data_IF_997090112902
#
_entry.id   IF_997090112902
#
_cell.length_a   1.000
_cell.length_b   1.000
_cell.length_c   1.000
_cell.angle_alpha   90.00
_cell.angle_beta   90.00
_cell.angle_gamma   90.00
#
_symmetry.space_group_name_H-M   'P 1'
#
loop_
_entity.id
_entity.type
_entity.pdbx_description
1 polymer ?
#
# COMPACT_ATOMS: atom_id res chain seq x y z
N UNK A 1 -10.90 20.85 5.82
CA UNK A 1 -10.54 22.12 5.04
C UNK A 1 -11.03 23.58 5.52
N UNK A 2 -10.57 24.57 5.21
CA UNK A 2 -10.86 26.02 5.83
C UNK A 2 -10.75 26.86 4.67
N UNK A 3 -11.53 28.01 4.36
CA UNK A 3 -11.19 29.37 3.65
C UNK A 3 -11.76 30.32 4.53
N UNK A 4 -10.70 31.04 4.45
CA UNK A 4 -11.10 32.97 4.91
C UNK A 4 -10.46 33.84 4.26
N UNK A 5 -11.52 34.42 3.70
CA UNK A 5 -11.97 35.54 2.80
C UNK A 5 -12.01 37.23 3.71
N UNK A 6 -10.49 37.41 4.33
CA UNK A 6 -10.34 38.88 5.05
C UNK A 6 -10.92 40.09 4.46
N UNK A 7 -11.13 40.29 2.96
CA UNK A 7 -11.70 41.27 2.16
C UNK A 7 -12.33 40.26 0.64
N UNK A 8 -12.51 41.07 -0.28
CA UNK A 8 -12.64 41.00 -1.57
C UNK A 8 -11.68 40.68 -2.39
N UNK A 9 -10.80 40.90 -1.75
CA UNK A 9 -9.58 40.95 -2.76
C UNK A 9 -8.69 39.96 -2.31
N UNK A 10 -9.06 39.47 -1.03
CA UNK A 10 -8.12 38.07 -0.57
C UNK A 10 -8.48 36.92 -0.24
N UNK A 11 -8.37 35.85 -0.47
CA UNK A 11 -8.93 34.20 -0.35
C UNK A 11 -7.33 33.84 0.10
N UNK A 12 -7.85 32.75 1.23
CA UNK A 12 -7.03 32.22 1.61
C UNK A 12 -7.22 30.57 2.09
N UNK A 13 -6.85 29.34 1.42
CA UNK A 13 -7.69 28.24 1.58
C UNK A 13 -6.61 27.37 2.36
N UNK A 14 -7.15 26.69 3.09
CA UNK A 14 -5.98 26.33 4.06
C UNK A 14 -7.22 24.21 3.61
N UNK A 15 -6.03 23.52 3.50
CA UNK A 15 -6.62 21.57 3.44
C UNK A 15 -5.61 20.94 4.36
N UNK A 16 -6.03 20.06 5.15
CA UNK A 16 -5.01 19.25 5.44
C UNK A 16 -5.55 17.71 5.39
N UNK A 17 -4.55 16.91 5.69
CA UNK A 17 -5.50 15.24 5.91
C UNK A 17 -4.07 14.64 6.44
N UNK A 18 -5.02 13.07 7.03
CA UNK A 18 -4.25 12.43 7.88
C UNK A 18 -4.42 10.95 7.41
N UNK A 19 -3.58 10.32 7.47
CA UNK A 19 -4.24 8.73 7.81
C UNK A 19 -3.33 7.92 8.48
N UNK A 20 -3.64 7.03 9.46
CA UNK A 20 -2.76 5.97 9.76
C UNK A 20 -3.29 4.67 9.85
N UNK A 21 -2.37 3.71 9.75
CA UNK A 21 -2.27 2.06 9.75
C UNK A 21 -1.80 1.13 10.30
N UNK A 22 -2.11 0.69 11.42
CA UNK A 22 -1.57 -0.14 11.65
C UNK A 22 -2.11 -1.94 11.99
N UNK A 23 -1.83 -3.12 10.96
CA UNK A 23 -2.12 -3.64 10.85
C UNK A 23 -1.42 -4.82 10.46
N UNK A 24 -2.26 -6.16 11.12
CA UNK A 24 -1.75 -7.20 10.56
C UNK A 24 -1.83 -7.67 9.10
N UNK A 25 -1.31 -7.27 8.18
CA UNK A 25 -1.53 -7.80 6.81
C UNK A 25 -0.34 -8.48 5.99
N UNK A 26 -0.25 -9.08 5.09
CA UNK A 26 -1.86 -9.84 4.56
C UNK A 26 -1.02 -11.17 5.35
N UNK A 27 -2.49 -11.89 5.02
CA UNK A 27 -2.47 -13.89 4.72
C UNK A 27 -3.13 -13.61 3.77
N UNK A 28 -2.23 -15.19 2.72
CA UNK A 28 -3.32 -15.49 1.27
C UNK A 28 -3.72 -17.14 1.79
N UNK A 29 -5.34 -17.20 1.36
CA UNK A 29 -5.93 -18.61 1.40
C UNK A 29 -5.63 -19.25 0.13
N UNK A 30 -5.29 -20.40 0.18
CA UNK A 30 -5.21 -21.66 -1.00
C UNK A 30 -6.11 -21.91 -1.77
N UNK A 31 -6.79 -21.08 -2.60
CA UNK A 31 -8.21 -21.48 -3.15
C UNK A 31 -8.37 -22.50 -4.38
N UNK A 32 -7.14 -22.81 -4.53
CA UNK A 32 -6.94 -24.21 -5.61
C UNK A 32 -5.83 -24.78 -5.09
N UNK A 33 -5.78 -26.49 -4.96
CA UNK A 33 -3.98 -27.23 -4.67
C UNK A 33 -3.76 -28.07 -5.72
N UNK A 34 -4.56 -27.97 -6.64
CA UNK A 34 -4.50 -28.54 -7.85
C UNK A 34 -3.10 -28.24 -9.05
N UNK A 35 -2.51 -29.05 -8.97
CA UNK A 35 -1.22 -29.38 -10.36
C UNK A 35 -1.52 -29.15 -11.41
N UNK A 36 -1.77 -28.00 -12.48
CA UNK A 36 -2.17 -28.00 -13.94
C UNK A 36 -0.41 -28.15 -14.68
N UNK A 37 -0.99 -28.95 -15.69
CA UNK A 37 0.46 -29.61 -16.36
C UNK A 37 0.19 -28.89 -17.87
N UNK A 38 1.39 -28.22 -18.75
CA UNK A 38 0.79 -28.18 -20.15
C UNK A 38 0.48 -29.43 -21.17
N UNK A 39 -0.59 -29.79 -21.63
CA UNK A 39 -0.95 -30.21 -22.30
C UNK A 39 0.10 -30.29 -23.99
N UNK A 40 -0.30 -30.93 -24.47
CA UNK A 40 -0.36 -31.17 -26.31
C UNK A 40 -1.29 -30.53 -26.69
N UNK A 41 -0.59 -29.19 -27.80
CA UNK A 41 -2.10 -28.64 -28.56
C UNK A 41 -2.56 -27.83 -27.76
N UNK A 42 -1.72 -27.15 -26.60
CA UNK A 42 -1.90 -25.49 -26.50
C UNK A 42 -3.15 -25.50 -25.08
N UNK A 43 -3.17 -26.52 -24.26
CA UNK A 43 -4.17 -26.60 -23.18
C UNK A 43 -3.62 -27.12 -21.68
N UNK A 44 -4.18 -27.13 -20.59
CA UNK A 44 -4.10 -27.73 -19.18
C UNK A 44 -4.34 -29.06 -18.76
N UNK A 45 -3.87 -29.77 -18.20
CA UNK A 45 -4.28 -30.63 -17.59
C UNK A 45 -4.36 -31.25 -16.18
N UNK A 46 -4.82 -31.88 -15.22
CA UNK A 46 -4.96 -31.68 -13.94
C UNK A 46 -4.14 -32.81 -13.73
N UNK A 47 -2.91 -32.82 -12.71
CA UNK A 47 -1.99 -33.46 -12.41
C UNK A 47 -3.25 -34.89 -11.38
N UNK A 48 -3.34 -35.61 -11.44
CA UNK A 48 -3.26 -36.70 -10.23
C UNK A 48 -2.88 -36.27 -9.18
N UNK A 49 -1.55 -35.88 -8.71
CA UNK A 49 -1.25 -35.76 -7.54
C UNK A 49 -0.53 -34.20 -8.16
N UNK A 50 0.06 -33.46 -6.77
CA UNK A 50 0.69 -31.75 -6.93
C UNK A 50 1.57 -32.23 -6.25
N UNK A 51 2.59 -32.06 -6.94
CA UNK A 51 4.05 -32.47 -6.80
C UNK A 51 4.66 -30.89 -5.68
N UNK A 52 4.08 -29.90 -5.81
CA UNK A 52 4.35 -28.53 -5.42
C UNK A 52 4.26 -28.51 -4.14
N UNK A 53 2.69 -28.93 -3.94
CA UNK A 53 1.83 -28.92 -2.93
C UNK A 53 2.31 -30.32 -1.79
N UNK A 54 3.02 -31.17 -2.23
CA UNK A 54 3.99 -32.28 -1.56
C UNK A 54 5.09 -31.70 -0.88
N UNK A 55 5.82 -30.95 -1.31
CA UNK A 55 6.99 -30.03 -1.30
C UNK A 55 6.60 -29.26 -0.13
N UNK A 56 5.77 -28.13 -0.68
CA UNK A 56 5.42 -27.41 0.69
C UNK A 56 4.94 -27.88 2.08
N UNK A 57 4.28 -28.76 1.79
CA UNK A 57 3.63 -29.71 2.89
C UNK A 57 4.83 -30.44 3.91
N UNK A 58 5.78 -30.52 3.16
CA UNK A 58 7.18 -31.44 4.10
C UNK A 58 8.02 -30.58 4.50
N UNK A 59 7.57 -29.25 4.42
CA UNK A 59 8.08 -27.84 4.70
C UNK A 59 7.46 -27.11 5.74
N UNK A 60 6.10 -27.44 5.99
CA UNK A 60 5.87 -26.92 6.95
C UNK A 60 4.28 -26.17 6.80
N UNK A 61 3.87 -26.11 5.19
CA UNK A 61 2.67 -25.54 4.77
C UNK A 61 1.33 -26.38 5.31
N UNK A 62 0.44 -25.85 5.90
CA UNK A 62 -0.89 -26.09 5.55
C UNK A 62 -2.20 -25.85 4.46
N UNK A 63 -2.73 -26.68 3.73
CA UNK A 63 -3.99 -26.39 3.18
C UNK A 63 -5.24 -26.36 3.45
N UNK A 64 -5.20 -25.84 3.72
CA UNK A 64 -7.01 -25.65 4.50
C UNK A 64 -7.89 -26.21 3.20
N UNK A 65 -8.47 -27.02 3.88
CA UNK A 65 -10.01 -27.56 2.93
C UNK A 65 -10.68 -26.79 2.33
N UNK A 66 -10.93 -25.27 3.09
CA UNK A 66 -11.81 -24.21 2.86
C UNK A 66 -11.16 -23.37 3.23
N UNK A 67 -11.10 -22.27 1.79
CA UNK A 67 -10.50 -20.97 1.69
C UNK A 67 -11.09 -20.04 2.64
N UNK A 68 -12.21 -20.42 2.58
CA UNK A 68 -13.38 -19.49 3.67
C UNK A 68 -12.64 -19.25 4.87
N UNK A 69 -12.63 -20.56 5.80
CA UNK A 69 -12.05 -20.79 7.35
C UNK A 69 -11.12 -19.50 7.56
N UNK A 70 -10.34 -18.84 6.77
CA UNK A 70 -9.47 -17.71 6.88
C UNK A 70 -8.42 -18.53 8.13
N UNK A 71 -8.10 -19.68 8.03
CA UNK A 71 -6.79 -20.29 8.50
C UNK A 71 -5.90 -19.94 7.38
N UNK A 72 -4.88 -19.61 8.25
CA UNK A 72 -3.67 -18.80 6.90
C UNK A 72 -2.46 -19.96 7.17
N UNK A 73 -1.65 -20.50 7.16
CA UNK A 73 0.16 -20.34 7.55
C UNK A 73 0.94 -19.39 6.97
N UNK A 74 1.76 -19.39 7.57
CA UNK A 74 3.09 -18.24 7.06
C UNK A 74 4.29 -19.16 7.96
N UNK A 75 5.12 -18.91 7.40
CA UNK A 75 7.15 -19.12 7.88
C UNK A 75 7.14 -19.19 8.84
N UNK A 76 7.26 -20.02 9.97
CA UNK A 76 7.76 -19.77 11.65
C UNK A 76 8.68 -18.76 11.75
N UNK A 77 8.52 -18.14 12.94
CA UNK A 77 9.41 -16.80 12.74
C UNK A 77 8.86 -15.47 11.67
N UNK A 78 8.08 -15.32 10.79
CA UNK A 78 7.62 -14.41 9.91
C UNK A 78 6.71 -13.59 10.85
N UNK A 79 6.89 -12.70 10.23
CA UNK A 79 5.74 -12.11 10.58
C UNK A 79 4.85 -11.74 9.24
N UNK A 80 3.64 -10.57 9.66
CA UNK A 80 2.44 -9.82 8.24
C UNK A 80 2.34 -9.09 8.48
N UNK A 81 2.96 -8.04 8.31
CA UNK A 81 2.54 -6.24 9.17
C UNK A 81 2.36 -5.44 8.43
N UNK A 82 1.27 -4.40 8.26
CA UNK A 82 1.64 -3.23 7.13
C UNK A 82 1.18 -2.24 8.08
N UNK A 83 2.43 -1.20 8.59
CA UNK A 83 2.05 0.07 9.12
C UNK A 83 2.30 0.73 7.72
N UNK A 84 1.10 2.27 8.05
CA UNK A 84 1.10 3.00 7.00
C UNK A 84 1.08 4.21 7.64
N UNK A 85 1.85 5.65 7.30
CA UNK A 85 1.44 7.20 8.27
C UNK A 85 2.07 7.85 7.15
N UNK A 86 0.46 8.44 6.68
CA UNK A 86 0.71 9.73 5.33
C UNK A 86 -0.12 10.78 6.01
N UNK A 87 0.69 12.06 6.28
CA UNK A 87 0.09 13.44 6.08
C UNK A 87 0.52 14.69 5.27
N UNK A 88 -0.21 15.28 5.04
CA UNK A 88 -0.68 16.73 4.04
C UNK A 88 -1.21 17.52 4.60
N UNK A 89 -0.17 18.84 4.48
CA UNK A 89 -0.96 20.32 4.65
C UNK A 89 -0.89 21.33 3.41
N UNK A 90 -1.59 21.87 2.91
CA UNK A 90 -1.56 22.89 1.87
C UNK A 90 -2.62 24.24 2.03
N UNK A 91 -1.66 25.26 1.76
CA UNK A 91 -2.06 26.84 1.52
C UNK A 91 -2.27 27.87 0.26
N UNK A 92 -3.21 27.43 0.08
CA UNK A 92 -3.23 28.74 -0.88
C UNK A 92 -3.58 29.88 -0.95
N UNK A 93 -2.64 30.82 -1.02
CA UNK A 93 -3.41 32.52 -1.28
C UNK A 93 -3.45 33.45 -2.38
N UNK A 94 -4.58 34.27 -2.89
CA UNK A 94 -5.02 34.59 -3.92
C UNK A 94 -4.98 36.13 -3.29
N UNK A 95 -4.59 37.02 -4.30
CA UNK A 95 -4.76 38.16 -3.62
C UNK A 95 -4.87 39.23 -4.87
N UNK A 96 -5.60 40.38 -4.91
CA UNK A 96 -6.14 40.78 -5.87
C UNK A 96 -5.64 42.47 -5.76
N UNK A 97 -4.45 42.92 -6.32
CA UNK A 97 -3.81 43.53 -6.44
C UNK A 97 -4.55 44.83 -7.31
N UNK A 98 -5.70 44.86 -8.31
CA UNK A 98 -6.66 45.98 -8.86
C UNK A 98 -5.96 45.79 -10.69
N UNK A 99 -4.67 45.57 -10.39
CA UNK A 99 -4.05 45.15 -12.16
C UNK A 99 -3.27 44.14 -12.17
N UNK A 100 -3.40 42.86 -11.48
CA UNK A 100 -2.76 42.01 -11.52
C UNK A 100 -3.56 41.43 -9.74
N UNK A 101 -3.15 39.82 -10.65
CA UNK A 101 -3.46 38.67 -9.32
C UNK A 101 -2.24 38.09 -9.05
N UNK A 102 -1.96 37.94 -8.05
CA UNK A 102 -1.03 37.02 -7.35
C UNK A 102 -1.92 35.50 -6.84
N UNK A 103 -1.08 34.53 -7.23
CA UNK A 103 -1.59 33.27 -6.04
C UNK A 103 -0.20 32.80 -5.79
N UNK A 104 -0.38 32.47 -4.46
CA UNK A 104 0.94 31.17 -3.79
C UNK A 104 0.63 30.16 -3.36
N UNK A 105 0.91 29.22 -3.69
CA UNK A 105 0.20 27.78 -3.61
C UNK A 105 1.67 27.04 -2.32
N UNK A 106 1.67 26.71 -1.35
CA UNK A 106 2.98 26.00 -0.77
C UNK A 106 2.26 24.74 -0.18
N UNK A 107 2.69 23.54 -0.11
CA UNK A 107 2.22 22.33 0.47
C UNK A 107 4.02 21.86 1.13
N UNK A 108 3.33 20.54 1.98
CA UNK A 108 4.26 19.65 2.59
C UNK A 108 3.28 18.14 3.19
N UNK A 109 3.91 16.85 2.27
CA UNK A 109 4.04 15.58 2.69
C UNK A 109 4.97 15.20 3.44
N UNK A 110 4.24 14.19 3.83
CA UNK A 110 5.37 13.06 4.83
C UNK A 110 4.23 11.69 4.79
N UNK A 111 5.09 10.77 3.90
CA UNK A 111 4.46 9.35 3.62
C UNK A 111 5.60 8.06 4.54
N UNK A 112 5.10 7.77 4.73
CA UNK A 112 5.44 6.31 5.07
C UNK A 112 4.82 4.95 5.45
N UNK A 113 5.41 4.49 4.61
CA UNK A 113 4.54 2.84 4.28
C UNK A 113 6.03 1.67 4.95
N UNK A 114 5.83 0.83 5.83
CA UNK A 114 6.19 -0.18 6.12
C UNK A 114 5.70 -1.17 6.09
N UNK A 115 5.74 -2.10 5.14
CA UNK A 115 5.03 -3.72 4.78
C UNK A 115 6.42 -3.86 4.80
N UNK A 116 6.44 -5.46 5.73
CA UNK A 116 7.42 -6.57 5.70
C UNK A 116 6.65 -7.92 6.33
N UNK A 117 7.22 -9.09 6.15
CA UNK A 117 6.55 -10.17 6.69
C UNK A 117 6.62 -11.72 5.30
N UNK A 118 6.17 -12.31 5.69
CA UNK A 118 6.22 -13.38 4.66
C UNK A 118 5.22 -13.09 3.37
N UNK A 119 5.96 -13.10 2.36
CA UNK A 119 5.02 -12.73 0.73
C UNK A 119 5.07 -14.23 0.26
N UNK A 120 5.24 -15.23 0.78
CA UNK A 120 4.99 -16.82 -0.10
C UNK A 120 3.80 -17.18 0.66
N UNK A 121 3.24 -16.74 1.82
CA UNK A 121 2.37 -17.23 2.15
C UNK A 121 2.19 -18.64 2.74
N UNK A 122 3.47 -19.46 2.69
CA UNK A 122 3.24 -20.85 3.32
C UNK A 122 4.53 -20.81 4.42
N UNK A 123 4.26 -22.29 4.89
CA UNK A 123 4.98 -23.10 5.83
C UNK A 123 6.51 -22.67 5.49
N UNK A 124 7.05 -22.78 4.12
CA UNK A 124 8.21 -22.65 3.58
C UNK A 124 9.13 -21.47 3.37
N UNK A 125 10.05 -21.29 4.13
CA UNK A 125 10.99 -19.62 3.84
C UNK A 125 11.27 -19.57 2.68
N UNK A 126 10.57 -18.97 1.85
CA UNK A 126 10.79 -18.89 0.25
C UNK A 126 11.06 -17.52 -0.06
N UNK A 127 10.00 -16.62 0.57
CA UNK A 127 10.13 -15.08 0.57
C UNK A 127 9.72 -14.30 1.14
N UNK A 128 10.13 -13.71 2.00
CA UNK A 128 10.41 -12.86 2.62
C UNK A 128 10.30 -11.15 3.02
N UNK A 129 10.19 -10.26 3.35
CA UNK A 129 10.57 -8.82 3.50
C UNK A 129 11.13 -8.67 5.03
N UNK A 130 11.95 -7.95 5.06
CA UNK A 130 12.54 -7.47 5.99
C UNK A 130 12.18 -6.59 6.92
N UNK A 131 11.70 -6.23 8.58
CA UNK A 131 11.25 -5.32 8.83
C UNK A 131 11.47 -3.97 8.84
N UNK A 132 13.22 -3.93 8.32
CA UNK A 132 13.91 -2.55 8.00
C UNK A 132 13.73 -2.27 6.19
N UNK A 133 12.23 -2.53 6.06
CA UNK A 133 12.08 -2.42 4.66
C UNK A 133 11.04 -1.30 4.80
N UNK A 134 11.04 -0.46 4.02
CA UNK A 134 9.70 0.93 4.08
C UNK A 134 10.39 1.79 2.70
N UNK A 135 9.09 2.02 2.46
CA UNK A 135 8.59 3.14 1.45
C UNK A 135 8.59 4.68 2.26
N UNK A 136 9.66 5.79 1.72
CA UNK A 136 9.21 6.96 2.34
C UNK A 136 9.22 8.00 1.83
N UNK A 137 8.57 9.41 1.63
CA UNK A 137 9.32 10.32 1.02
C UNK A 137 8.65 11.50 1.61
N UNK A 138 9.50 12.83 1.86
CA UNK A 138 9.06 13.79 2.32
C UNK A 138 8.88 14.82 1.07
N UNK A 139 8.01 15.66 0.74
CA UNK A 139 7.83 16.92 -0.20
C UNK A 139 7.44 18.21 -0.16
N UNK A 140 8.24 19.20 -0.42
CA UNK A 140 7.65 20.09 0.02
C UNK A 140 7.71 21.32 -1.37
N UNK A 141 6.17 21.66 -1.75
CA UNK A 141 6.72 22.61 -3.09
C UNK A 141 5.76 23.98 -2.65
N UNK A 142 7.02 24.57 -3.74
CA UNK A 142 5.91 26.12 -3.74
C UNK A 142 6.01 26.67 -5.04
N UNK A 143 4.78 27.30 -5.25
CA UNK A 143 4.88 28.12 -6.54
C UNK A 143 3.90 29.33 -6.38
N UNK A 144 4.40 30.41 -7.08
CA UNK A 144 4.17 31.68 -7.00
C UNK A 144 4.21 32.20 -8.31
N UNK A 145 2.69 32.88 -8.29
CA UNK A 145 2.27 33.35 -9.87
C UNK A 145 1.59 34.68 -9.74
N UNK A 146 1.92 35.62 -10.87
CA UNK A 146 1.37 37.05 -10.87
C UNK A 146 0.46 36.97 -12.56
N UNK A 147 -0.34 37.24 -12.78
CA UNK A 147 -1.41 37.30 -13.41
C UNK A 147 -1.94 38.55 -13.72
N UNK A 148 -1.69 39.45 -14.98
CA UNK A 148 -2.44 40.95 -15.55
C UNK A 148 -2.40 41.01 -17.09
#
# INVERSE_FOLDING_TARGET
QALIEPSDALSIRLIGDYTNRDESCCGAAYVETRERRPATGGGYSTAPFNRIGAILAGQGSVFPADPYDRELTITEGRDYVSKLKDWGVSGEINYDLGGAKLTSITAYRDYKSRDYGDYDYSGADLLYRDPNTYRQFKTFTQELRAQG
#
